data_IF_942270586582
#
_entry.id   IF_942270586582
#
_cell.length_a   1.000
_cell.length_b   1.000
_cell.length_c   1.000
_cell.angle_alpha   90.00
_cell.angle_beta   90.00
_cell.angle_gamma   90.00
#
_symmetry.space_group_name_H-M   'P 1'
#
loop_
_entity.id
_entity.type
_entity.pdbx_description
1 polymer ?
#
# COMPACT_ATOMS: atom_id res chain seq x y z
N UNK A 1 25.38 3.91 0.94
CA UNK A 1 24.14 4.50 -0.39
C UNK A 1 22.74 3.23 -0.01
N UNK A 2 22.21 4.24 -0.06
CA UNK A 2 20.79 3.22 -0.32
C UNK A 2 20.92 2.96 -1.41
N UNK A 3 20.88 1.23 -1.74
CA UNK A 3 20.82 0.42 -2.59
C UNK A 3 18.98 0.02 -2.99
N UNK A 4 18.44 0.41 -3.98
CA UNK A 4 17.37 -0.25 -4.60
C UNK A 4 16.99 -1.26 -4.61
N UNK A 5 18.04 -2.37 -4.37
CA UNK A 5 18.13 -3.72 -4.21
C UNK A 5 17.81 -4.20 -2.85
N UNK A 6 17.87 -3.00 -1.67
CA UNK A 6 17.71 -3.32 -0.20
C UNK A 6 16.54 -2.82 -0.16
N UNK A 7 15.65 -2.24 -0.69
CA UNK A 7 14.79 -1.86 -0.76
C UNK A 7 13.60 -2.70 -1.65
N UNK A 8 13.86 -3.78 -2.44
CA UNK A 8 13.17 -4.27 -2.91
C UNK A 8 13.60 -5.70 -1.78
N UNK A 9 14.59 -5.88 -1.18
CA UNK A 9 14.63 -7.18 -0.34
C UNK A 9 13.95 -7.11 1.17
N UNK A 10 13.54 -5.20 1.71
CA UNK A 10 13.31 -5.25 2.95
C UNK A 10 11.98 -4.38 3.32
N UNK A 11 11.60 -3.75 1.83
CA UNK A 11 10.42 -2.44 1.93
C UNK A 11 10.52 -1.32 2.51
N UNK A 12 12.23 -1.11 2.92
CA UNK A 12 12.50 0.10 3.51
C UNK A 12 13.43 0.70 2.44
N UNK A 13 13.45 2.10 2.33
CA UNK A 13 14.68 3.19 1.83
C UNK A 13 15.22 3.68 2.54
N UNK A 14 16.64 3.35 3.10
CA UNK A 14 17.22 3.65 3.62
C UNK A 14 16.80 3.57 5.21
N UNK A 15 16.53 5.10 5.81
CA UNK A 15 16.22 4.66 7.31
C UNK A 15 14.92 5.20 7.09
N UNK A 16 13.80 5.33 6.02
CA UNK A 16 12.52 5.44 5.85
C UNK A 16 11.81 3.60 5.58
N UNK A 17 11.48 4.09 6.48
CA UNK A 17 10.27 2.39 6.98
C UNK A 17 8.94 2.42 7.26
N UNK A 18 8.07 1.40 7.12
CA UNK A 18 6.20 1.89 7.87
C UNK A 18 6.53 1.67 8.68
N UNK A 19 5.41 2.36 10.04
CA UNK A 19 5.25 2.72 11.25
C UNK A 19 5.86 3.90 11.65
N UNK A 20 6.84 4.48 11.00
CA UNK A 20 7.42 5.81 11.21
C UNK A 20 5.90 7.35 11.01
N UNK A 21 6.44 7.74 12.45
CA UNK A 21 5.58 8.82 12.60
C UNK A 21 5.51 10.16 11.47
N UNK A 22 4.38 11.11 11.42
CA UNK A 22 4.50 12.15 10.43
C UNK A 22 5.90 13.02 10.86
N UNK A 23 6.06 13.18 12.22
CA UNK A 23 7.31 14.23 12.63
C UNK A 23 8.38 13.54 12.13
N UNK A 24 8.69 12.12 12.45
CA UNK A 24 10.11 11.42 11.90
C UNK A 24 10.11 11.74 10.74
N UNK A 25 9.29 11.74 9.78
CA UNK A 25 9.10 11.57 8.36
C UNK A 25 9.74 12.81 7.88
N UNK A 26 9.19 13.65 8.14
CA UNK A 26 9.65 15.31 8.26
C UNK A 26 10.78 15.60 8.32
N UNK A 27 11.05 14.96 9.66
CA UNK A 27 12.57 15.32 9.97
C UNK A 27 13.62 14.28 9.05
N UNK A 28 13.26 13.77 8.72
CA UNK A 28 14.17 12.72 7.69
C UNK A 28 14.09 13.75 6.31
N UNK A 29 13.08 13.47 5.38
CA UNK A 29 12.86 14.04 4.24
C UNK A 29 12.33 15.80 4.49
N UNK A 30 12.49 16.71 4.96
CA UNK A 30 11.99 18.05 5.48
C UNK A 30 10.36 17.82 4.82
N UNK A 31 9.94 19.20 4.46
CA UNK A 31 8.43 18.91 4.37
C UNK A 31 7.94 18.67 2.64
N UNK A 32 6.67 17.94 2.45
CA UNK A 32 6.08 17.08 1.60
C UNK A 32 6.16 18.70 0.31
N UNK A 33 6.36 18.59 -0.84
CA UNK A 33 6.12 18.91 -2.21
C UNK A 33 4.48 19.54 -2.15
N UNK A 34 3.84 17.95 -2.08
CA UNK A 34 2.29 17.89 -1.89
C UNK A 34 1.48 16.90 -0.76
N UNK A 35 0.24 17.78 -0.71
CA UNK A 35 -0.32 16.79 0.91
C UNK A 35 -1.85 16.51 0.18
N UNK A 36 -2.38 15.53 0.67
CA UNK A 36 -3.67 14.95 0.23
C UNK A 36 -4.85 15.88 0.88
N UNK A 37 -5.41 16.73 0.36
CA UNK A 37 -6.76 17.14 1.09
C UNK A 37 -7.02 16.74 2.35
N UNK A 38 -7.36 14.71 1.33
CA UNK A 38 -8.41 14.35 2.71
C UNK A 38 -7.46 13.69 3.46
N UNK A 39 -7.75 13.71 5.08
CA UNK A 39 -6.85 13.26 6.14
C UNK A 39 -6.99 11.74 6.02
N UNK A 40 -7.11 11.04 5.53
CA UNK A 40 -7.20 9.92 6.29
C UNK A 40 -8.13 8.82 4.77
N UNK A 41 -6.90 7.83 4.18
CA UNK A 41 -5.94 8.01 4.40
C UNK A 41 -4.68 9.52 3.95
N UNK A 42 -3.85 10.16 4.67
CA UNK A 42 -3.03 11.40 4.40
C UNK A 42 -2.08 11.35 3.70
N UNK A 43 -2.17 11.71 2.37
CA UNK A 43 -0.79 11.21 1.22
C UNK A 43 0.11 12.02 1.20
N UNK A 44 1.38 12.26 1.59
CA UNK A 44 2.31 12.81 1.08
C UNK A 44 3.49 12.84 -0.15
N UNK A 45 3.73 13.70 -1.02
CA UNK A 45 4.57 13.40 -2.08
C UNK A 45 6.12 14.23 -1.98
N UNK A 46 7.17 13.85 -2.55
CA UNK A 46 8.48 13.83 -2.33
C UNK A 46 9.13 13.68 -3.43
N UNK A 47 8.95 14.58 -5.11
CA UNK A 47 8.93 14.26 -6.31
C UNK A 47 8.47 13.18 -6.41
N UNK A 48 9.21 11.71 -6.92
CA UNK A 48 8.79 10.88 -7.49
C UNK A 48 8.39 9.80 -6.27
N UNK A 49 8.67 10.37 -4.87
CA UNK A 49 8.20 9.42 -3.60
C UNK A 49 6.70 9.82 -3.25
N UNK A 50 6.27 8.81 -2.78
CA UNK A 50 4.77 8.95 -2.48
C UNK A 50 4.36 8.10 -1.26
N UNK A 51 4.15 8.77 -0.12
CA UNK A 51 4.15 8.31 1.28
C UNK A 51 2.74 8.35 1.68
N UNK A 52 2.13 6.88 2.51
CA UNK A 52 0.56 7.29 3.03
C UNK A 52 0.85 7.03 4.36
N UNK A 53 0.24 7.98 5.01
CA UNK A 53 -0.25 7.92 6.40
C UNK A 53 -1.99 7.15 6.78
N UNK A 54 -1.66 6.42 7.56
CA UNK A 54 -3.04 5.99 8.03
C UNK A 54 -3.24 6.05 9.85
N UNK A 55 -4.49 6.19 9.69
CA UNK A 55 -4.85 6.33 12.03
C UNK A 55 -6.12 5.45 11.48
N UNK A 56 -6.01 4.36 12.44
CA UNK A 56 -7.43 3.51 13.04
C UNK A 56 -8.44 4.68 13.65
N UNK A 57 -8.28 5.58 14.24
CA UNK A 57 -8.93 6.61 15.00
C UNK A 57 -8.98 8.13 14.82
N UNK A 58 -9.54 8.59 15.14
CA UNK A 58 -9.27 10.28 14.88
C UNK A 58 -8.37 10.65 16.19
N UNK A 59 -8.17 9.86 17.15
CA UNK A 59 -7.60 10.27 18.78
C UNK A 59 -6.30 9.44 17.92
N UNK A 60 -5.93 9.10 17.34
CA UNK A 60 -4.28 8.33 16.99
C UNK A 60 -3.58 9.49 15.97
N UNK A 61 -2.29 9.39 16.66
CA UNK A 61 -1.49 10.07 15.57
C UNK A 61 -0.75 8.98 14.89
N UNK A 62 -1.56 9.62 12.95
CA UNK A 62 -1.23 8.68 11.45
C UNK A 62 0.10 8.27 11.84
N UNK A 63 0.55 6.83 11.15
CA UNK A 63 1.67 6.42 10.81
C UNK A 63 2.00 5.91 9.46
N UNK A 64 3.09 5.81 9.09
CA UNK A 64 3.61 5.32 7.77
C UNK A 64 3.24 4.12 7.12
N UNK A 65 2.36 3.47 6.69
CA UNK A 65 1.42 2.15 5.83
C UNK A 65 2.33 2.17 4.68
N UNK A 66 2.55 2.92 4.08
CA UNK A 66 2.71 2.42 2.91
C UNK A 66 4.16 3.73 2.33
N UNK A 67 4.89 3.06 1.86
CA UNK A 67 6.26 3.86 0.46
C UNK A 67 6.11 3.32 -1.04
N UNK A 68 6.01 4.28 -1.83
CA UNK A 68 5.81 4.06 -3.09
C UNK A 68 6.53 5.07 -3.78
N UNK A 69 7.50 4.35 -4.69
CA UNK A 69 8.48 5.17 -6.35
C UNK A 69 7.46 5.17 -7.37
N UNK A 70 7.21 6.26 -8.03
CA UNK A 70 6.58 6.39 -9.10
C UNK A 70 7.60 6.55 -10.57
N UNK A 71 7.43 5.88 -11.77
CA UNK A 71 8.53 5.72 -12.97
C UNK A 71 8.11 6.49 -13.58
N UNK A 72 6.99 7.74 -13.27
CA UNK A 72 6.40 8.57 -14.70
C UNK A 72 7.28 9.12 -15.48
N UNK A 73 8.67 9.19 -15.36
CA UNK A 73 9.98 10.09 -16.42
C UNK A 73 10.55 9.29 -16.20
N UNK A 74 11.99 9.98 -16.94
CA UNK A 74 13.02 8.99 -17.41
C UNK A 74 13.75 9.44 -16.19
N UNK A 75 13.81 10.26 -15.41
CA UNK A 75 14.12 10.73 -14.21
C UNK A 75 13.41 10.62 -12.78
N UNK A 76 14.06 10.04 -11.42
CA UNK A 76 13.68 9.99 -10.92
C UNK A 76 14.09 10.82 -9.48
N UNK A 77 13.05 11.53 -8.99
CA UNK A 77 13.24 12.46 -8.28
C UNK A 77 12.85 12.10 -6.90
N UNK A 78 13.51 12.03 -6.16
CA UNK A 78 13.75 11.16 -4.75
C UNK A 78 14.36 12.12 -3.60
N UNK A 79 14.30 13.39 -3.49
CA UNK A 79 14.41 14.55 -2.61
C UNK A 79 14.86 13.87 -1.02
N UNK A 80 15.83 14.24 -0.42
CA UNK A 80 16.36 13.55 1.07
C UNK A 80 16.98 12.33 0.81
N UNK A 81 17.34 11.50 -0.42
CA UNK A 81 17.96 10.63 -1.36
C UNK A 81 19.09 11.08 -2.18
N UNK A 82 20.61 11.32 -1.51
CA UNK A 82 21.60 11.59 -2.95
C UNK A 82 22.61 10.41 -2.81
N UNK A 83 22.92 10.27 -3.96
CA UNK A 83 23.71 9.91 -4.29
C UNK A 83 23.54 7.95 -4.71
N UNK A 84 22.09 8.15 -5.37
CA UNK A 84 21.53 6.91 -5.73
C UNK A 84 22.61 5.94 -6.20
N UNK A 85 22.75 4.71 -5.91
CA UNK A 85 24.11 3.67 -6.27
C UNK A 85 23.53 3.19 -7.90
N UNK A 86 24.52 2.58 -8.71
CA UNK A 86 24.77 2.82 -9.97
C UNK A 86 23.92 2.28 -10.98
N UNK A 87 22.75 1.73 -10.15
CA UNK A 87 21.42 1.33 -10.95
C UNK A 87 20.36 1.73 -10.27
N UNK A 88 19.24 2.31 -10.76
CA UNK A 88 17.69 2.52 -11.05
C UNK A 88 17.56 2.91 -12.36
N UNK A 89 16.01 1.43 -12.12
CA UNK A 89 15.20 1.61 -12.35
C UNK A 89 14.47 2.67 -13.28
N UNK A 90 13.95 2.75 -14.43
CA UNK A 90 13.55 4.02 -15.02
C UNK A 90 12.33 3.75 -15.36
N UNK A 91 10.90 4.87 -16.34
CA UNK A 91 10.13 4.67 -16.69
C UNK A 91 9.76 4.26 -17.89
N UNK A 92 11.33 3.77 -18.52
CA UNK A 92 11.71 3.05 -19.73
C UNK A 92 11.83 1.63 -19.72
N UNK A 93 11.95 1.00 -18.55
CA UNK A 93 12.52 -0.38 -17.78
C UNK A 93 11.49 -1.15 -18.26
N UNK A 94 11.72 -2.07 -18.97
CA UNK A 94 10.97 -3.19 -19.54
C UNK A 94 10.59 -4.11 -18.23
N UNK A 95 9.39 -4.81 -18.00
CA UNK A 95 9.59 -6.03 -17.36
C UNK A 95 10.02 -7.31 -17.49
N UNK A 96 10.77 -7.62 -18.87
CA UNK A 96 12.01 -8.63 -19.10
C UNK A 96 13.52 -8.28 -18.03
N UNK A 97 13.65 -6.78 -18.31
CA UNK A 97 14.53 -6.34 -18.08
C UNK A 97 14.72 -6.22 -16.41
N UNK A 98 13.55 -5.64 -15.98
CA UNK A 98 13.60 -6.16 -14.48
C UNK A 98 13.50 -7.20 -13.76
N UNK A 99 12.69 -8.22 -14.46
CA UNK A 99 12.88 -9.20 -14.30
C UNK A 99 14.47 -10.14 -14.16
N UNK A 100 15.15 -9.59 -15.19
CA UNK A 100 16.47 -9.94 -15.17
C UNK A 100 17.39 -9.75 -14.09
N UNK A 101 17.26 -8.41 -13.99
CA UNK A 101 17.68 -7.90 -12.49
C UNK A 101 17.43 -8.22 -11.53
N UNK A 102 16.12 -8.40 -10.97
CA UNK A 102 15.87 -9.16 -10.15
C UNK A 102 16.43 -10.65 -10.05
N UNK A 103 16.56 -11.51 -11.22
CA UNK A 103 17.49 -12.77 -11.14
C UNK A 103 18.97 -12.68 -10.87
N UNK A 104 19.61 -11.03 -11.18
CA UNK A 104 21.17 -10.94 -10.97
C UNK A 104 21.04 -10.81 -9.20
N UNK A 105 20.17 -9.75 -8.71
CA UNK A 105 20.22 -9.29 -7.30
C UNK A 105 19.60 -10.39 -6.47
N UNK A 106 19.33 -11.42 -6.56
CA UNK A 106 19.07 -12.81 -5.95
C UNK A 106 17.38 -12.16 -5.05
N UNK A 107 16.85 -11.29 -5.91
CA UNK A 107 15.52 -11.12 -5.22
C UNK A 107 14.65 -11.84 -5.71
N UNK A 108 13.98 -12.49 -4.68
CA UNK A 108 13.21 -13.64 -4.68
C UNK A 108 11.66 -13.09 -5.01
N UNK A 109 11.24 -13.97 -6.07
CA UNK A 109 9.81 -13.57 -6.59
C UNK A 109 8.29 -14.66 -5.78
N UNK A 110 7.45 -13.78 -5.23
CA UNK A 110 6.60 -14.92 -4.57
C UNK A 110 5.22 -15.08 -5.13
N UNK A 111 5.43 -14.05 -6.30
CA UNK A 111 3.83 -14.26 -6.95
C UNK A 111 3.69 -13.12 -8.22
N UNK A 112 2.51 -13.17 -8.42
CA UNK A 112 2.02 -11.78 -9.35
C UNK A 112 1.62 -12.38 -10.66
N UNK A 113 0.91 -10.81 -11.89
CA UNK A 113 -0.03 -11.30 -13.07
C UNK A 113 1.29 -10.60 -13.99
N UNK A 114 2.23 -11.85 -14.54
CA UNK A 114 3.21 -11.24 -15.66
C UNK A 114 2.28 -11.29 -16.89
N UNK A 115 0.71 -11.44 -17.18
CA UNK A 115 0.51 -11.12 -19.02
C UNK A 115 -0.58 -9.95 -18.58
N UNK A 116 -0.89 -9.47 -19.81
CA UNK A 116 -1.87 -8.44 -20.13
C UNK A 116 -0.97 -6.90 -20.10
N UNK A 117 -1.83 -6.18 -20.30
CA UNK A 117 -1.05 -4.21 -20.16
C UNK A 117 -0.51 -4.27 -18.57
N UNK A 118 -1.49 -4.56 -18.26
CA UNK A 118 -1.20 -4.39 -16.37
C UNK A 118 -0.54 -5.38 -15.66
N UNK A 119 0.82 -5.67 -15.79
CA UNK A 119 1.64 -6.29 -14.79
C UNK A 119 2.13 -6.44 -13.42
N UNK A 120 1.87 -6.75 -12.87
CA UNK A 120 2.86 -6.92 -11.26
C UNK A 120 3.54 -7.77 -10.92
N UNK A 121 4.25 -7.84 -10.18
CA UNK A 121 5.02 -8.62 -9.04
C UNK A 121 4.99 -8.55 -7.75
N UNK A 122 5.33 -9.40 -7.17
CA UNK A 122 4.99 -9.32 -5.63
C UNK A 122 6.38 -10.43 -5.23
N UNK A 123 7.47 -9.09 -4.35
CA UNK A 123 8.60 -10.00 -3.54
C UNK A 123 8.38 -11.01 -2.01
N UNK A 124 9.38 -11.24 -2.29
CA UNK A 124 9.23 -12.41 -0.27
C UNK A 124 9.48 -11.17 0.34
N UNK A 125 9.71 -10.05 -0.12
CA UNK A 125 9.75 -9.00 1.18
C UNK A 125 8.37 -7.93 1.09
N UNK A 126 7.48 -8.54 0.71
CA UNK A 126 5.95 -7.57 -0.04
C UNK A 126 5.65 -6.53 -0.74
N UNK A 127 6.86 -6.22 -1.20
CA UNK A 127 7.22 -4.93 -2.27
C UNK A 127 6.52 -5.94 -3.60
N UNK A 128 5.69 -4.55 -3.88
CA UNK A 128 4.90 -5.13 -5.08
C UNK A 128 5.85 -3.78 -6.44
N UNK A 129 5.94 -4.22 -7.84
CA UNK A 129 6.35 -3.95 -8.65
C UNK A 129 4.97 -4.23 -9.53
N UNK A 130 4.94 -2.83 -10.08
CA UNK A 130 3.95 -2.80 -11.53
C UNK A 130 4.54 -1.81 -12.34
N UNK A 131 3.92 -2.57 -13.68
CA UNK A 131 3.87 -2.27 -15.00
C UNK A 131 2.75 -1.91 -15.89
N UNK A 132 2.73 -0.59 -16.24
CA UNK A 132 1.92 -0.02 -17.21
C UNK A 132 2.48 -0.52 -18.62
N UNK A 133 1.58 -1.07 -19.48
CA UNK A 133 2.12 -1.12 -20.92
C UNK A 133 3.71 -1.60 -21.13
N UNK A 134 3.86 -2.74 -20.07
CA UNK A 134 5.44 -3.48 -20.18
C UNK A 134 6.22 -2.46 -20.09
N UNK A 135 5.66 -0.96 -19.30
CA UNK A 135 7.07 -0.47 -18.59
C UNK A 135 6.64 -0.74 -17.05
N UNK A 136 7.82 0.02 -16.67
CA UNK A 136 7.78 0.41 -15.08
C UNK A 136 7.40 1.25 -15.02
N UNK A 137 6.20 1.68 -13.63
CA UNK A 137 5.55 2.41 -13.55
C UNK A 137 5.36 2.52 -11.97
N UNK A 138 5.48 1.44 -11.08
CA UNK A 138 5.90 1.93 -9.80
C UNK A 138 6.13 0.55 -9.10
N UNK A 139 7.00 1.06 -7.87
CA UNK A 139 7.68 0.13 -6.79
C UNK A 139 7.34 0.51 -5.28
N UNK A 140 6.84 -0.36 -4.75
CA UNK A 140 5.91 -0.03 -3.58
C UNK A 140 5.88 -0.84 -2.26
N UNK A 141 5.73 -0.58 -1.10
CA UNK A 141 5.83 -1.61 0.27
C UNK A 141 4.44 -0.88 0.66
N UNK A 142 3.56 -1.53 1.20
CA UNK A 142 2.96 -1.74 2.05
C UNK A 142 2.76 -2.21 3.36
N UNK A 143 2.39 -1.61 4.18
CA UNK A 143 2.67 -2.67 5.84
C UNK A 143 1.11 -3.15 5.79
N UNK A 144 0.82 -4.45 5.42
CA UNK A 144 -0.24 -5.48 5.12
C UNK A 144 -0.12 -5.60 7.01
N UNK A 145 -0.48 -4.43 7.50
CA UNK A 145 -1.23 -5.12 8.84
C UNK A 145 -2.91 -5.44 8.61
N UNK A 146 -2.40 -6.87 8.31
CA UNK A 146 -3.87 -7.56 8.26
C UNK A 146 -4.10 -7.29 9.30
N UNK A 147 -5.39 -6.37 9.25
CA UNK A 147 -6.30 -6.40 10.25
C UNK A 147 -6.75 -7.83 10.06
N UNK A 148 -7.01 -7.97 11.57
CA UNK A 148 -7.25 -9.50 11.81
C UNK A 148 -8.77 -9.65 11.56
N UNK A 149 -9.16 -9.48 10.73
CA UNK A 149 -10.32 -9.58 9.37
C UNK A 149 -10.38 -10.97 8.98
N UNK A 150 -10.19 -11.70 9.62
CA UNK A 150 -10.78 -13.06 9.63
C UNK A 150 -11.96 -12.63 8.63
N UNK A 151 -11.89 -12.84 7.13
CA UNK A 151 -13.21 -12.52 6.23
C UNK A 151 -14.19 -13.52 6.60
N UNK A 152 -15.33 -13.31 7.17
CA UNK A 152 -16.25 -13.37 7.71
C UNK A 152 -17.23 -13.86 6.77
N UNK A 153 -17.19 -15.13 5.89
CA UNK A 153 -18.22 -15.41 4.58
C UNK A 153 -19.52 -15.61 5.30
N UNK A 154 -20.49 -14.88 5.19
CA UNK A 154 -21.77 -15.19 6.17
C UNK A 154 -22.82 -15.19 4.69
N UNK A 155 -23.50 -16.59 4.78
CA UNK A 155 -24.32 -17.33 3.63
C UNK A 155 -25.80 -16.88 4.07
N UNK A 156 -26.57 -15.99 3.98
CA UNK A 156 -28.03 -15.31 4.05
C UNK A 156 -28.57 -16.06 3.24
N UNK A 157 -30.02 -16.98 3.60
CA UNK A 157 -30.55 -17.22 2.59
C UNK A 157 -31.16 -16.37 1.97
N UNK A 158 -32.18 -16.89 0.35
CA UNK A 158 -32.57 -16.11 -0.30
C UNK A 158 -33.98 -14.99 0.01
N UNK A 159 -34.45 -15.88 0.79
CA UNK A 159 -35.76 -15.38 1.74
C UNK A 159 -35.42 -14.26 2.46
N UNK A 160 -34.22 -14.16 2.80
CA UNK A 160 -33.72 -13.12 4.23
C UNK A 160 -33.32 -12.09 3.24
N UNK A 161 -32.37 -12.44 2.18
CA UNK A 161 -32.03 -11.25 1.91
C UNK A 161 -32.53 -9.99 1.58
N UNK A 162 -33.64 -10.37 1.32
CA UNK A 162 -35.01 -9.01 0.53
C UNK A 162 -35.26 -8.18 2.17
N UNK A 163 -35.39 -8.59 3.07
CA UNK A 163 -35.10 -8.24 4.32
C UNK A 163 -34.35 -6.99 4.59
N UNK A 164 -32.80 -7.75 4.65
CA UNK A 164 -31.31 -7.11 5.03
C UNK A 164 -31.67 -5.76 3.69
N UNK A 165 -32.19 -6.27 2.92
CA UNK A 165 -31.99 -5.35 1.52
C UNK A 165 -32.81 -3.84 2.19
N UNK A 166 -34.15 -4.11 2.21
CA UNK A 166 -35.02 -2.98 2.66
C UNK A 166 -34.50 -2.30 4.17
N UNK A 167 -33.83 -3.11 4.58
CA UNK A 167 -33.22 -2.78 6.58
C UNK A 167 -32.26 -1.76 6.05
N UNK A 168 -31.11 -2.21 5.64
CA UNK A 168 -29.99 -1.26 4.89
C UNK A 168 -31.09 -0.27 3.78
N UNK A 169 -31.42 -0.07 2.91
CA UNK A 169 -32.45 0.87 2.38
C UNK A 169 -32.49 1.64 3.02
N UNK A 170 -33.46 1.05 4.48
CA UNK A 170 -34.34 2.35 5.70
C UNK A 170 -33.21 3.08 6.01
N UNK A 171 -31.87 2.70 6.34
CA UNK A 171 -30.70 2.89 6.87
C UNK A 171 -29.69 3.87 6.54
N UNK A 172 -30.16 3.45 5.44
CA UNK A 172 -29.27 4.79 4.36
C UNK A 172 -27.56 3.73 4.47
N UNK A 173 -27.86 3.25 3.97
CA UNK A 173 -26.16 2.15 4.48
C UNK A 173 -26.51 1.18 3.75
N UNK A 174 -24.87 0.30 3.44
CA UNK A 174 -25.31 -0.58 2.17
C UNK A 174 -25.08 -1.90 3.09
N UNK A 175 -25.64 -2.93 2.72
CA UNK A 175 -26.08 -4.48 3.72
C UNK A 175 -24.81 -4.86 3.94
N UNK A 176 -23.73 -4.85 3.06
CA UNK A 176 -22.19 -5.17 4.02
C UNK A 176 -22.01 -4.41 5.28
N UNK A 177 -22.48 -2.85 5.41
CA UNK A 177 -22.01 -2.48 6.54
C UNK A 177 -23.40 -2.47 7.26
N UNK A 178 -24.14 -2.89 7.06
CA UNK A 178 -25.41 -3.02 8.09
C UNK A 178 -25.24 -4.42 8.35
N UNK A 179 -24.61 -5.78 7.87
CA UNK A 179 -23.99 -7.12 8.55
C UNK A 179 -22.94 -6.56 9.21
N UNK A 180 -22.02 -5.89 9.18
CA UNK A 180 -20.86 -5.88 10.10
C UNK A 180 -21.17 -4.84 11.16
N UNK A 181 -22.45 -4.51 11.79
CA UNK A 181 -22.67 -3.65 12.67
C UNK A 181 -23.35 -4.54 13.50
N UNK A 182 -24.01 -5.25 12.63
CA UNK A 182 -24.85 -6.35 13.43
C UNK A 182 -23.70 -7.30 13.94
N UNK A 183 -22.83 -7.78 13.54
CA UNK A 183 -21.95 -8.89 14.15
C UNK A 183 -21.13 -8.05 15.09
N UNK A 184 -20.91 -6.52 14.67
CA UNK A 184 -19.73 -6.35 16.18
C UNK A 184 -20.70 -5.96 17.44
N UNK A 185 -21.67 -5.78 17.32
CA UNK A 185 -23.17 -5.41 18.32
C UNK A 185 -23.15 -6.97 19.19
N UNK A 186 -23.57 -7.89 17.95
CA UNK A 186 -23.53 -9.33 18.69
C UNK A 186 -22.75 -9.37 19.56
N UNK A 187 -20.65 -9.18 18.93
CA UNK A 187 -19.59 -9.72 19.47
C UNK A 187 -19.47 -9.21 20.69
N UNK A 188 -19.97 -7.53 20.87
CA UNK A 188 -19.50 -7.18 21.99
C UNK A 188 -20.63 -7.22 23.34
N UNK A 189 -21.83 -8.21 22.93
CA UNK A 189 -22.61 -8.70 23.89
C UNK A 189 -22.53 -9.79 24.31
N UNK A 190 -21.12 -10.69 23.88
CA UNK A 190 -20.64 -12.18 24.28
C UNK A 190 -19.15 -11.98 24.73
N UNK A 191 -18.44 -10.62 25.49
CA UNK A 191 -17.71 -10.50 26.19
C UNK A 191 -18.07 -10.54 27.68
N UNK A 192 -17.36 -11.45 28.25
CA UNK A 192 -17.94 -11.56 29.79
C UNK A 192 -17.27 -10.62 30.34
N UNK A 193 -17.98 -10.28 31.92
CA UNK A 193 -17.56 -8.93 32.49
C UNK A 193 -16.44 -9.65 33.16
#
# INVERSE_FOLDING_TARGET
MPSFVEFLKTGQLEKLHCEMSKDEVRELLGEPEAVSPQGNPLIWKYGSLELTFYRSSEAESPWLVSIVIHFHSHTINLPGFQGLASWWPTGETTFEEFRDFLVHSATRVDGGVASGPHQHLVLASGVRVTFDEGRLYSVGYTLRREPELKQITISIPRRDLKAIQQEAAASGVSVSKLCSRWILERASSLQPS
#
